data_IF_731078512291
#
_entry.id   IF_731078512291
#
_cell.length_a   1.000
_cell.length_b   1.000
_cell.length_c   1.000
_cell.angle_alpha   90.00
_cell.angle_beta   90.00
_cell.angle_gamma   90.00
#
_symmetry.space_group_name_H-M   'P 1'
#
loop_
_entity.id
_entity.type
_entity.pdbx_description
1 polymer ?
#
# COMPACT_ATOMS: atom_id res chain seq x y z
N UNK A 1 -6.83 3.36 5.79
CA UNK A 1 -6.02 3.29 4.19
C UNK A 1 -7.26 2.29 3.43
N UNK A 2 -8.22 1.13 4.15
CA UNK A 2 -8.56 0.32 3.13
C UNK A 2 -9.54 1.28 2.12
N UNK A 3 -10.30 2.33 2.87
CA UNK A 3 -11.43 2.99 2.13
C UNK A 3 -10.79 3.73 0.84
N UNK A 4 -9.30 4.24 0.55
CA UNK A 4 -8.61 4.45 -0.33
C UNK A 4 -8.00 3.66 -1.19
N UNK A 5 -7.09 2.11 -0.28
CA UNK A 5 -6.65 1.35 -1.67
C UNK A 5 -6.51 0.31 -1.45
N UNK A 6 -7.62 0.00 -0.82
CA UNK A 6 -8.57 -1.52 -0.92
C UNK A 6 -7.72 -2.59 0.27
N UNK A 7 -8.29 -3.66 0.44
CA UNK A 7 -7.14 -5.06 1.54
C UNK A 7 -6.80 -5.91 0.87
N UNK A 8 -5.38 -6.21 0.77
CA UNK A 8 -4.87 -5.51 1.16
C UNK A 8 -4.36 -4.44 0.70
N UNK A 9 -3.55 -2.95 0.63
CA UNK A 9 -3.48 -1.78 0.37
C UNK A 9 -3.06 -1.53 -1.24
N UNK A 10 -3.48 -0.96 -2.08
CA UNK A 10 -2.39 -1.34 -3.49
C UNK A 10 -2.67 -0.08 -4.24
N UNK A 11 -1.48 0.42 -4.83
CA UNK A 11 -0.87 1.27 -5.48
C UNK A 11 -1.99 1.60 -6.57
N UNK A 12 -2.43 0.82 -7.60
CA UNK A 12 -3.16 0.78 -8.33
C UNK A 12 -4.81 1.22 -8.04
N UNK A 13 -4.92 0.52 -6.80
CA UNK A 13 -6.47 0.86 -6.27
C UNK A 13 -6.77 2.03 -5.79
N UNK A 14 -5.89 2.61 -5.01
CA UNK A 14 -5.45 3.95 -4.82
C UNK A 14 -5.55 4.85 -5.77
N UNK A 15 -5.00 4.83 -6.82
CA UNK A 15 -5.02 5.59 -8.11
C UNK A 15 -6.54 5.53 -9.00
N UNK A 16 -6.74 4.06 -8.68
CA UNK A 16 -7.87 4.40 -9.53
C UNK A 16 -9.52 5.00 -8.50
N UNK A 17 -9.56 4.91 -6.96
CA UNK A 17 -10.27 5.60 -6.56
C UNK A 17 -10.40 7.29 -6.78
N UNK A 18 -8.94 7.74 -7.26
CA UNK A 18 -8.79 8.78 -6.59
C UNK A 18 -9.48 9.65 -7.96
N UNK A 19 -8.79 9.41 -9.16
CA UNK A 19 -8.82 9.26 -10.36
C UNK A 19 -10.53 8.92 -11.30
N UNK A 20 -11.22 7.86 -10.84
CA UNK A 20 -12.54 7.76 -10.96
C UNK A 20 -13.11 8.87 -10.13
N UNK A 21 -12.90 9.40 -9.64
CA UNK A 21 -13.43 11.02 -8.98
C UNK A 21 -13.47 11.84 -9.39
N UNK A 22 -12.53 11.68 -10.61
CA UNK A 22 -11.77 13.16 -10.99
C UNK A 22 -11.13 14.02 -10.03
N UNK A 23 -10.76 13.37 -8.68
CA UNK A 23 -10.44 14.16 -7.74
C UNK A 23 -8.75 14.55 -8.05
N UNK A 24 -7.86 14.76 -8.96
CA UNK A 24 -6.28 14.86 -8.54
C UNK A 24 -5.92 15.64 -7.54
N UNK A 25 -6.81 16.70 -7.03
CA UNK A 25 -6.77 17.66 -6.28
C UNK A 25 -6.73 17.14 -4.61
N UNK A 26 -7.70 16.29 -4.70
CA UNK A 26 -7.62 16.01 -4.00
C UNK A 26 -6.25 14.58 -3.03
N UNK A 27 -5.94 13.83 -4.24
CA UNK A 27 -4.77 12.67 -4.32
C UNK A 27 -3.79 13.51 -4.34
N UNK A 28 -3.66 15.20 -4.09
CA UNK A 28 -2.74 15.89 -4.07
C UNK A 28 -2.81 16.09 -2.41
N UNK A 29 -3.72 16.30 -1.54
CA UNK A 29 -3.90 16.65 -0.71
C UNK A 29 -3.71 15.47 0.33
N UNK A 30 -4.17 14.57 0.17
CA UNK A 30 -3.64 12.96 0.48
C UNK A 30 -2.43 12.81 0.24
N UNK A 31 -1.62 12.87 -0.17
CA UNK A 31 -0.28 13.12 -0.62
C UNK A 31 0.46 13.96 0.70
N UNK A 32 -0.05 14.99 0.49
CA UNK A 32 0.55 15.91 1.05
C UNK A 32 0.26 15.91 2.99
N UNK A 33 -0.76 14.78 2.98
CA UNK A 33 -0.82 14.66 4.74
C UNK A 33 -0.47 13.40 5.06
N UNK A 34 0.40 12.51 3.92
CA UNK A 34 1.32 11.55 4.22
C UNK A 34 2.47 12.03 4.74
N UNK A 35 2.88 13.07 4.21
CA UNK A 35 4.00 13.53 4.59
C UNK A 35 4.37 14.11 6.03
N UNK A 36 3.37 14.72 7.15
CA UNK A 36 2.81 14.70 8.07
C UNK A 36 3.07 13.40 8.89
N UNK A 37 2.17 12.52 8.18
CA UNK A 37 1.94 10.96 9.16
C UNK A 37 3.17 10.17 8.95
N UNK A 38 4.30 10.53 7.96
CA UNK A 38 5.10 9.79 7.78
C UNK A 38 6.63 10.49 8.47
N UNK A 39 6.41 11.68 8.62
CA UNK A 39 7.26 12.41 9.75
C UNK A 39 7.17 11.98 11.08
N UNK A 40 5.73 11.83 11.48
CA UNK A 40 5.33 11.35 13.09
C UNK A 40 5.41 10.02 13.61
N UNK A 41 6.19 9.07 12.32
CA UNK A 41 6.13 7.81 11.99
C UNK A 41 7.40 7.80 12.56
N UNK A 42 8.07 8.80 11.32
CA UNK A 42 9.76 8.58 11.87
C UNK A 42 10.10 9.19 13.13
N UNK A 43 9.22 9.93 13.83
CA UNK A 43 10.02 10.61 15.31
C UNK A 43 9.15 9.56 16.49
N UNK A 44 8.28 8.98 16.47
CA UNK A 44 7.73 8.24 17.41
C UNK A 44 8.93 6.53 17.47
N UNK A 45 9.08 6.07 15.76
CA UNK A 45 9.59 4.82 16.09
C UNK A 45 11.31 5.02 15.83
N UNK A 46 11.88 6.10 15.51
CA UNK A 46 13.18 6.42 15.66
C UNK A 46 13.36 6.32 17.09
N UNK A 47 12.70 7.28 17.83
CA UNK A 47 12.61 7.49 19.80
C UNK A 47 12.30 6.25 20.06
N UNK A 48 11.21 5.66 19.63
CA UNK A 48 11.23 4.32 20.25
C UNK A 48 11.31 2.78 19.37
N UNK A 49 12.61 2.48 19.28
CA UNK A 49 12.62 1.22 18.06
C UNK A 49 11.43 0.24 18.06
N UNK A 50 11.42 -0.14 19.58
CA UNK A 50 10.26 -1.11 20.06
C UNK A 50 9.25 -1.37 19.20
N UNK A 51 8.40 -0.12 18.93
CA UNK A 51 7.32 0.26 18.11
C UNK A 51 6.95 -0.09 16.92
N UNK A 52 8.54 0.03 15.93
CA UNK A 52 8.50 -1.14 14.80
C UNK A 52 8.15 -2.40 14.56
N UNK A 53 7.92 -3.26 15.73
CA UNK A 53 7.61 -4.52 15.92
C UNK A 53 5.82 -4.72 16.43
N UNK A 54 4.98 -3.66 16.77
CA UNK A 54 3.82 -3.49 16.99
C UNK A 54 3.28 -3.76 15.60
N UNK A 55 2.15 -4.41 15.42
CA UNK A 55 1.20 -5.02 14.36
C UNK A 55 -0.19 -4.28 14.73
N UNK A 56 -0.80 -4.02 13.36
CA UNK A 56 -2.22 -4.06 13.32
C UNK A 56 -3.05 -5.53 13.69
N UNK A 57 -3.96 -5.40 14.55
CA UNK A 57 -5.03 -5.83 14.62
C UNK A 57 -5.62 -6.52 13.22
N UNK A 58 -5.52 -6.13 12.01
CA UNK A 58 -6.16 -6.20 10.50
C UNK A 58 -5.15 -7.32 9.67
N UNK A 59 -5.65 -8.23 9.81
CA UNK A 59 -4.55 -9.30 9.02
C UNK A 59 -3.42 -8.91 7.40
N UNK A 60 -3.83 -7.79 6.96
CA UNK A 60 -3.49 -7.27 6.11
C UNK A 60 -3.15 -5.59 5.96
N UNK A 61 -3.39 -5.30 7.05
CA UNK A 61 -2.26 -3.57 7.52
C UNK A 61 -1.39 -3.97 8.38
N UNK A 62 -0.49 -3.06 7.79
CA UNK A 62 0.91 -2.85 8.65
C UNK A 62 0.85 -1.14 8.35
N UNK A 63 1.93 -0.82 9.12
CA UNK A 63 2.45 0.73 8.85
C UNK A 63 3.80 0.30 7.92
N UNK A 64 3.86 -0.51 7.57
CA UNK A 64 5.17 -0.92 6.60
C UNK A 64 4.07 -1.02 5.54
N UNK A 65 3.42 -1.71 5.28
CA UNK A 65 2.24 -1.78 4.08
C UNK A 65 2.00 -1.08 3.32
N UNK A 66 1.60 -0.04 4.20
CA UNK A 66 0.91 1.47 4.18
C UNK A 66 2.07 2.31 3.45
N UNK A 67 3.20 2.17 4.08
CA UNK A 67 4.37 2.86 3.59
C UNK A 67 4.70 2.57 2.11
N UNK A 68 4.54 1.47 1.97
CA UNK A 68 5.40 0.90 0.91
C UNK A 68 4.10 1.00 -0.32
N UNK A 69 3.09 1.09 -0.16
CA UNK A 69 1.71 1.71 -0.81
C UNK A 69 2.19 3.36 -1.23
N UNK A 70 2.26 3.82 -0.41
CA UNK A 70 2.45 5.06 -1.03
C UNK A 70 3.66 5.28 -1.63
N UNK A 71 4.61 5.07 -1.50
CA UNK A 71 6.29 4.86 -2.28
C UNK A 71 5.89 4.50 -3.55
N UNK A 72 4.58 2.88 -3.43
CA UNK A 72 4.27 2.42 -5.02
C UNK A 72 3.77 3.55 -5.53
N UNK A 73 2.69 4.38 -4.75
CA UNK A 73 2.09 5.11 -5.79
C UNK A 73 2.84 6.46 -5.77
N UNK A 74 3.58 6.41 -5.49
CA UNK A 74 4.15 8.44 -5.58
C UNK A 74 5.32 7.90 -6.93
N UNK A 75 5.69 6.83 -7.28
CA UNK A 75 6.54 6.08 -8.29
C UNK A 75 6.40 6.09 -9.35
N UNK A 76 4.44 5.74 -9.29
CA UNK A 76 3.68 5.53 -10.40
C UNK A 76 3.25 7.01 -10.71
N UNK A 77 3.20 8.05 -10.12
CA UNK A 77 2.56 9.76 -10.25
C UNK A 77 3.92 10.53 -10.77
N UNK A 78 4.88 10.21 -10.60
CA UNK A 78 6.21 10.37 -10.86
C UNK A 78 6.97 10.25 -12.27
N UNK A 79 6.61 8.86 -12.31
CA UNK A 79 7.11 8.20 -13.15
C UNK A 79 5.99 8.52 -14.85
N UNK A 80 4.24 8.62 -14.73
CA UNK A 80 3.93 8.19 -15.75
C UNK A 80 2.94 9.83 -15.93
N UNK A 81 2.39 10.56 -14.60
CA UNK A 81 1.71 11.50 -14.59
C UNK A 81 2.64 12.93 -14.78
N UNK A 82 1.51 14.22 -15.19
CA UNK A 82 1.79 15.38 -15.57
C UNK A 82 1.38 16.10 -14.11
N UNK A 83 1.63 17.50 -14.27
CA UNK A 83 0.89 18.49 -13.63
C UNK A 83 1.49 18.52 -12.01
N UNK A 84 0.50 19.43 -11.41
CA UNK A 84 0.82 19.55 -9.65
C UNK A 84 1.11 18.14 -8.96
N UNK A 85 0.24 17.66 -9.34
CA UNK A 85 0.22 16.46 -8.12
C UNK A 85 1.57 15.65 -8.19
N UNK A 86 2.19 15.80 -9.62
CA UNK A 86 3.44 14.90 -9.20
C UNK A 86 4.57 15.54 -8.68
N UNK A 87 4.51 17.32 -8.47
CA UNK A 87 5.48 17.51 -7.38
C UNK A 87 5.28 17.39 -6.41
N UNK A 88 4.03 17.39 -6.02
CA UNK A 88 2.97 16.81 -4.75
C UNK A 88 3.98 15.53 -4.21
N UNK A 89 3.79 14.19 -5.42
CA UNK A 89 4.41 13.01 -5.22
C UNK A 89 5.71 12.94 -5.10
N UNK A 90 6.63 14.30 -5.11
CA UNK A 90 8.11 13.77 -5.28
C UNK A 90 8.44 14.37 -3.57
N UNK A 91 7.81 14.99 -3.23
CA UNK A 91 7.54 15.66 -1.83
C UNK A 91 7.31 14.46 -0.99
N UNK A 92 6.36 13.83 -1.07
CA UNK A 92 6.01 12.84 -0.30
C UNK A 92 7.02 11.65 -0.24
N UNK A 93 7.23 11.27 -1.55
CA UNK A 93 8.04 10.38 -2.19
C UNK A 93 9.65 10.30 -0.91
N UNK A 94 10.19 11.61 -1.23
CA UNK A 94 11.44 11.54 -0.79
C UNK A 94 11.18 11.65 0.64
N UNK A 95 10.07 12.35 1.67
CA UNK A 95 10.47 11.71 3.34
C UNK A 95 9.80 10.29 3.59
N UNK A 96 9.43 9.66 2.39
CA UNK A 96 8.84 8.30 2.64
C UNK A 96 9.78 7.52 2.67
N UNK A 97 10.78 7.65 1.59
CA UNK A 97 12.20 7.05 1.01
C UNK A 97 12.93 7.05 2.32
N UNK A 98 13.33 8.34 2.79
CA UNK A 98 14.21 8.88 3.96
C UNK A 98 13.71 7.77 5.19
N UNK A 99 11.91 7.52 5.56
CA UNK A 99 12.13 6.93 6.80
C UNK A 99 12.16 5.47 6.46
N UNK A 100 11.98 4.66 5.23
CA UNK A 100 12.34 3.31 5.44
C UNK A 100 13.47 3.27 5.34
N UNK A 101 14.47 4.23 4.74
CA UNK A 101 16.24 4.01 5.31
C UNK A 101 16.32 3.93 6.55
N UNK A 102 16.07 5.16 6.95
CA UNK A 102 16.52 5.22 9.01
C UNK A 102 15.62 4.29 9.71
N UNK A 103 14.92 4.03 9.32
CA UNK A 103 14.09 2.53 10.16
C UNK A 103 14.39 0.93 10.17
N UNK A 104 15.21 0.85 8.71
CA UNK A 104 16.27 0.23 7.78
C UNK A 104 17.36 -0.29 8.73
N UNK A 105 18.36 1.07 8.73
CA UNK A 105 19.49 1.58 9.79
C UNK A 105 19.15 1.06 11.07
N UNK A 106 18.13 1.75 11.83
CA UNK A 106 18.14 1.29 13.27
C UNK A 106 17.48 0.28 13.74
N UNK A 107 17.40 -0.60 12.42
CA UNK A 107 16.51 -1.86 13.11
C UNK A 107 17.84 -3.12 12.34
N UNK A 108 19.09 -2.74 12.14
CA UNK A 108 20.02 -3.39 11.30
C UNK A 108 19.52 -3.99 10.02
N UNK A 109 18.30 -3.51 9.51
CA UNK A 109 18.15 -3.97 8.09
C UNK A 109 18.79 -4.24 7.29
N UNK A 110 19.43 -4.35 6.62
CA UNK A 110 20.75 -4.38 5.94
C UNK A 110 19.61 -4.34 4.42
N UNK A 111 19.80 -3.59 3.60
CA UNK A 111 19.18 -3.58 2.18
C UNK A 111 19.90 -4.73 1.26
N UNK A 112 18.69 -5.21 0.97
CA UNK A 112 18.86 -6.05 -0.04
C UNK A 112 17.83 -6.24 -1.37
N UNK A 113 18.78 -7.02 -2.26
CA UNK A 113 18.17 -7.03 -3.71
C UNK A 113 17.18 -7.92 -3.08
N UNK A 114 16.29 -8.22 -3.63
CA UNK A 114 15.09 -9.10 -3.69
C UNK A 114 14.93 -10.38 -4.97
N UNK A 115 14.82 -11.65 -4.73
CA UNK A 115 14.89 -12.40 -5.87
C UNK A 115 14.12 -12.64 -6.41
N UNK A 116 12.78 -12.10 -6.05
CA UNK A 116 11.43 -11.84 -7.16
C UNK A 116 11.29 -10.29 -7.04
N UNK A 117 10.40 -9.94 -8.15
CA UNK A 117 10.46 -8.89 -8.56
C UNK A 117 9.07 -8.72 -8.11
N UNK A 118 8.81 -7.02 -7.29
CA UNK A 118 7.63 -7.26 -6.65
C UNK A 118 6.86 -6.19 -7.90
N UNK A 119 7.04 -6.27 -9.20
CA UNK A 119 6.60 -5.84 -10.14
C UNK A 119 6.65 -6.38 -11.70
N UNK A 120 6.59 -7.72 -11.68
CA UNK A 120 7.14 -7.96 -13.09
C UNK A 120 6.64 -7.42 -14.39
N UNK A 121 6.95 -7.28 -15.12
CA UNK A 121 6.81 -7.01 -16.88
C UNK A 121 5.25 -7.23 -17.17
N UNK A 122 4.72 -8.36 -16.55
CA UNK A 122 3.24 -8.62 -17.46
C UNK A 122 2.52 -7.37 -15.99
N UNK A 123 3.14 -7.63 -15.24
CA UNK A 123 1.42 -7.10 -14.29
C UNK A 123 1.78 -5.09 -14.40
N UNK A 124 3.46 -4.82 -14.66
CA UNK A 124 3.18 -3.78 -15.28
C UNK A 124 2.69 -3.27 -16.45
N UNK A 125 2.53 -4.38 -17.12
CA UNK A 125 1.73 -3.95 -18.37
C UNK A 125 0.39 -3.78 -17.88
N UNK A 126 -0.25 -4.23 -17.64
CA UNK A 126 -1.70 -4.44 -16.81
C UNK A 126 -1.66 -3.21 -16.19
N UNK A 127 -0.85 -2.64 -15.21
CA UNK A 127 -1.12 -1.37 -14.79
C UNK A 127 -1.08 -0.26 -15.70
N UNK A 128 -0.78 -0.46 -16.66
CA UNK A 128 -0.22 0.63 -17.91
C UNK A 128 -1.86 0.83 -18.26
N UNK A 129 -2.27 -0.25 -18.93
CA UNK A 129 -3.08 -0.33 -19.33
C UNK A 129 -4.33 0.12 -18.74
N UNK A 130 -4.80 -0.19 -17.25
CA UNK A 130 -5.34 -0.03 -16.20
C UNK A 130 -5.31 1.91 -15.65
N UNK A 131 -3.84 2.34 -15.96
CA UNK A 131 -3.60 3.68 -15.98
C UNK A 131 -4.29 5.19 -17.23
N UNK A 132 -4.09 4.10 -18.39
CA UNK A 132 -4.42 5.11 -19.54
C UNK A 132 -5.91 5.02 -19.06
N UNK A 133 -6.75 3.55 -18.88
CA UNK A 133 -8.05 3.79 -19.09
C UNK A 133 -8.56 4.88 -18.16
N UNK A 134 -8.13 5.28 -17.25
CA UNK A 134 -8.55 5.83 -16.04
C UNK A 134 -8.20 7.53 -16.30
N UNK A 135 -7.34 7.98 -17.45
CA UNK A 135 -7.53 9.50 -18.00
C UNK A 135 -6.60 10.19 -17.47
N UNK A 136 -5.31 9.32 -16.91
CA UNK A 136 -3.79 10.30 -16.63
C UNK A 136 -3.28 10.20 -17.94
N UNK A 137 -2.96 11.16 -18.52
CA UNK A 137 -1.98 11.26 -19.37
C UNK A 137 -0.68 10.68 -19.38
N UNK A 138 -0.41 9.58 -19.88
CA UNK A 138 0.95 8.76 -19.11
C UNK A 138 2.22 9.63 -20.61
N UNK A 139 3.51 9.64 -19.75
CA UNK A 139 4.17 9.85 -20.84
C UNK A 139 4.64 8.37 -21.58
N UNK A 140 5.56 8.46 -22.29
CA UNK A 140 6.36 8.08 -23.17
C UNK A 140 6.66 6.61 -22.19
N UNK A 141 6.16 5.55 -22.59
CA UNK A 141 5.96 4.01 -21.92
C UNK A 141 7.36 3.57 -21.60
N UNK A 142 7.80 3.52 -22.58
CA UNK A 142 9.56 3.35 -22.48
C UNK A 142 10.13 4.26 -21.23
N UNK A 143 10.36 5.56 -21.51
CA UNK A 143 10.88 6.78 -20.97
C UNK A 143 10.22 6.66 -19.01
N UNK A 144 8.75 6.30 -19.07
CA UNK A 144 8.55 6.02 -17.58
C UNK A 144 8.32 4.71 -17.04
N UNK A 145 8.55 3.74 -17.83
CA UNK A 145 9.00 2.58 -17.07
C UNK A 145 10.54 2.67 -16.64
N UNK A 146 10.99 3.22 -17.53
CA UNK A 146 12.65 3.29 -16.64
C UNK A 146 13.05 4.21 -15.98
N UNK A 147 11.82 5.01 -15.64
CA UNK A 147 11.99 6.18 -14.61
C UNK A 147 11.36 5.06 -13.19
N UNK A 148 10.34 4.34 -13.56
CA UNK A 148 10.04 3.67 -12.51
C UNK A 148 10.86 2.87 -12.01
N UNK A 149 11.42 1.65 -12.75
CA UNK A 149 12.29 1.35 -12.10
C UNK A 149 13.74 1.81 -11.69
N UNK A 150 13.91 2.53 -12.47
CA UNK A 150 15.08 3.76 -11.12
C UNK A 150 14.54 4.15 -9.95
N UNK A 151 13.45 4.68 -9.47
CA UNK A 151 12.95 4.62 -8.40
C UNK A 151 12.74 3.80 -7.27
N UNK A 152 11.64 2.70 -8.19
CA UNK A 152 11.79 1.64 -6.96
C UNK A 152 13.60 1.18 -6.73
N UNK A 153 14.40 1.36 -7.78
CA UNK A 153 16.00 0.60 -6.54
C UNK A 153 16.07 2.04 -5.38
N UNK A 154 15.88 2.85 -5.42
CA UNK A 154 16.14 3.69 -4.35
C UNK A 154 15.40 3.18 -3.04
N UNK A 155 14.41 2.13 -3.01
CA UNK A 155 13.76 2.25 -1.84
C UNK A 155 13.02 0.80 -1.70
N UNK A 156 12.62 -0.55 -2.70
CA UNK A 156 12.66 -1.74 -2.66
C UNK A 156 13.53 -2.18 -1.54
N UNK A 157 14.56 -2.32 -1.69
CA UNK A 157 16.01 -3.10 -1.25
C UNK A 157 15.81 -2.71 0.91
N UNK A 158 15.42 -1.20 1.08
CA UNK A 158 14.85 -1.53 2.31
C UNK A 158 13.68 -2.08 2.80
N UNK A 159 12.40 -1.58 2.12
CA UNK A 159 11.10 -1.67 2.41
C UNK A 159 11.47 -3.48 2.52
N UNK A 160 12.07 -4.47 1.35
CA UNK A 160 12.17 -5.96 1.63
C UNK A 160 13.08 -6.70 2.79
N UNK A 161 13.62 -5.56 3.33
CA UNK A 161 14.33 -6.45 4.05
C UNK A 161 13.58 -5.66 5.78
N UNK A 162 13.01 -4.73 5.66
CA UNK A 162 12.40 -4.88 6.55
C UNK A 162 11.02 -5.40 6.57
N UNK A 163 10.34 -5.80 5.49
CA UNK A 163 9.51 -6.74 5.51
C UNK A 163 9.61 -8.07 6.03
N UNK A 164 11.12 -8.33 5.85
CA UNK A 164 11.40 -10.06 6.18
C UNK A 164 12.09 -9.69 7.81
N UNK A 165 12.72 -8.45 8.38
CA UNK A 165 12.70 -8.51 9.56
C UNK A 165 11.37 -8.56 10.67
N UNK A 166 10.49 -7.77 10.31
CA UNK A 166 9.48 -7.30 10.84
C UNK A 166 8.30 -8.91 10.49
N UNK A 167 8.70 -9.64 9.90
CA UNK A 167 7.27 -9.95 9.32
C UNK A 167 6.63 -9.66 8.60
N UNK A 168 6.59 -8.21 8.32
CA UNK A 168 5.62 -7.60 8.04
C UNK A 168 5.13 -7.90 6.13
N UNK A 169 4.37 -8.85 5.51
CA UNK A 169 4.38 -8.68 4.45
C UNK A 169 4.13 -7.57 3.20
N UNK A 170 4.35 -6.81 2.41
CA UNK A 170 4.83 -6.05 1.57
C UNK A 170 3.42 -6.54 0.60
N UNK A 171 2.51 -5.24 0.36
CA UNK A 171 1.68 -5.37 -0.65
C UNK A 171 2.09 -5.72 -2.36
N UNK A 172 1.13 -6.14 -3.22
CA UNK A 172 0.73 -6.17 -3.96
C UNK A 172 0.96 -4.93 -4.93
N UNK A 173 1.68 -4.62 -6.14
CA UNK A 173 0.96 -3.08 -6.66
C UNK A 173 -0.61 -3.13 -7.25
N UNK A 174 -0.99 -4.56 -7.85
CA UNK A 174 -2.23 -4.33 -8.25
C UNK A 174 -3.23 -5.24 -7.86
N UNK A 175 -4.38 -5.65 -7.35
CA UNK A 175 -4.97 -6.99 -6.96
C UNK A 175 -5.53 -7.53 -8.55
N UNK A 176 -5.61 -8.42 -8.88
CA UNK A 176 -6.77 -9.28 -9.67
C UNK A 176 -7.89 -8.88 -9.59
N UNK A 177 -8.50 -9.09 -8.17
CA UNK A 177 -9.56 -8.68 -7.74
C UNK A 177 -9.54 -7.74 -6.39
N UNK A 178 -10.36 -6.51 -6.75
CA UNK A 178 -10.56 -5.74 -5.19
C UNK A 178 -11.17 -6.39 -4.25
N UNK A 179 -10.33 -6.62 -3.09
CA UNK A 179 -11.29 -7.22 -2.05
C UNK A 179 -11.50 -5.75 -0.95
N UNK A 180 -12.49 -5.33 -0.62
CA UNK A 180 -13.18 -4.59 0.32
C UNK A 180 -13.84 -5.20 2.12
N UNK A 181 -12.29 -5.35 3.09
CA UNK A 181 -12.62 -6.34 4.06
C UNK A 181 -13.41 -5.36 5.06
N UNK A 182 -14.12 -4.21 5.13
CA UNK A 182 -14.55 -3.37 5.86
C UNK A 182 -15.94 -4.24 6.17
N UNK A 183 -16.64 -5.31 5.18
CA UNK A 183 -17.37 -5.86 6.03
C UNK A 183 -16.58 -7.15 7.31
N UNK A 184 -16.93 -6.53 8.53
CA UNK A 184 -16.33 -7.22 9.71
C UNK A 184 -17.09 -9.06 9.40
N UNK A 185 -16.26 -9.88 9.23
CA UNK A 185 -16.40 -11.35 9.34
C UNK A 185 -17.19 -12.07 10.37
N UNK A 186 -18.49 -11.04 10.42
CA UNK A 186 -19.63 -11.46 11.17
C UNK A 186 -20.76 -12.53 11.12
N UNK A 187 -20.42 -13.11 9.59
CA UNK A 187 -21.38 -14.22 8.97
C UNK A 187 -20.43 -15.77 8.50
N UNK A 188 -19.30 -15.78 8.85
CA UNK A 188 -18.50 -16.94 9.25
C UNK A 188 -18.47 -17.80 10.06
N UNK A 189 -19.68 -17.97 11.44
CA UNK A 189 -19.36 -18.56 12.20
C UNK A 189 -20.83 -19.29 12.84
N UNK A 190 -21.35 -18.85 12.09
CA UNK A 190 -22.45 -19.48 11.99
C UNK A 190 -23.49 -20.61 11.42
N UNK A 191 -22.83 -20.27 10.18
CA UNK A 191 -23.59 -21.19 9.24
C UNK A 191 -23.13 -22.80 8.89
N UNK A 192 -21.26 -22.75 9.70
CA UNK A 192 -20.76 -24.43 9.35
C UNK A 192 -20.97 -25.03 10.49
N UNK A 193 -21.83 -24.58 11.18
CA UNK A 193 -22.22 -25.57 12.35
C UNK A 193 -23.23 -27.03 11.82
N UNK A 194 -22.57 -28.07 12.30
CA UNK A 194 -23.02 -29.07 11.82
C UNK A 194 -24.79 -28.88 12.51
N UNK A 195 -25.54 -29.79 12.15
CA UNK A 195 -27.09 -29.28 13.01
C UNK A 195 -27.31 -30.04 14.31
N UNK A 196 -25.83 -30.80 14.69
CA UNK A 196 -26.06 -31.78 16.12
C UNK A 196 -25.51 -30.42 16.94
N UNK A 197 -25.57 -29.35 16.88
CA UNK A 197 -25.11 -28.41 17.74
C UNK A 197 -26.15 -27.32 18.18
N UNK A 198 -27.37 -27.02 17.24
CA UNK A 198 -28.10 -25.91 17.49
C UNK A 198 -28.87 -25.86 18.66
N UNK A 199 -28.84 -24.79 20.02
CA UNK A 199 -29.68 -25.30 21.23
C UNK A 199 -31.14 -25.59 20.77
N UNK A 200 -31.71 -26.53 21.15
CA UNK A 200 -33.07 -26.61 21.13
C UNK A 200 -34.16 -25.46 21.67
N UNK A 201 -34.47 -24.29 20.28
CA UNK A 201 -35.36 -23.71 21.03
C UNK A 201 -36.55 -24.36 21.57
N UNK A 202 -36.68 -24.17 22.83
CA UNK A 202 -37.86 -24.26 23.39
C UNK A 202 -38.82 -23.68 23.11
N UNK A 203 -39.50 -24.31 22.55
CA UNK A 203 -41.17 -23.85 22.05
C UNK A 203 -42.11 -23.37 23.52
N UNK A 204 -42.20 -22.01 24.10
CA UNK A 204 -42.61 -21.82 25.02
C UNK A 204 -44.24 -21.94 24.13
N UNK A 205 -44.71 -22.70 25.20
CA UNK A 205 -46.51 -23.18 25.22
C UNK A 205 -47.28 -22.34 26.26
N UNK A 206 -47.73 -21.84 25.82
CA UNK A 206 -49.08 -21.13 26.96
C UNK A 206 -48.70 -20.30 27.87
#
# INVERSE_FOLDING_TARGET
>A
MDAHAGSPPTAGELLRRHIQGQNVQALGQYLHDWESWVAELMESHLSYPVLCYFRSQHTNQSWLAALATILDTCTLIIAYAEGGVRWQAKMTFAISRHAVVDLAEVLGALPRARKIDRLPVEDLGKLRTFLTATGIPLRSSVEGDQKLDHLRQMYEPYINTLSDRLLMPLPPWTLAKPMDNWRPSLSASFRDLPASRLPEMEEDKD
#
